data_IF_031227149253
#
_entry.id   IF_031227149253
#
_cell.length_a   1.000
_cell.length_b   1.000
_cell.length_c   1.000
_cell.angle_alpha   90.00
_cell.angle_beta   90.00
_cell.angle_gamma   90.00
#
_symmetry.space_group_name_H-M   'P 1'
#
loop_
_entity.id
_entity.type
_entity.pdbx_description
1 polymer ?
#
# COMPACT_ATOMS: atom_id res chain seq x y z
N UNK A 1 34.58 -1.32 -0.34
CA UNK A 1 34.54 -2.56 -0.22
C UNK A 1 33.51 -3.06 -1.70
N UNK A 2 33.64 -3.97 -2.31
CA UNK A 2 32.77 -4.56 -3.21
C UNK A 2 32.12 -6.53 -2.76
N UNK A 3 31.09 -6.34 -3.51
CA UNK A 3 30.44 -7.40 -3.20
C UNK A 3 29.73 -7.93 -4.29
N UNK A 4 29.35 -8.98 -4.97
CA UNK A 4 29.01 -9.64 -5.83
C UNK A 4 28.57 -10.96 -5.41
N UNK A 5 26.77 -11.24 -5.43
CA UNK A 5 26.34 -12.10 -5.36
C UNK A 5 25.13 -12.72 -6.47
N UNK A 6 25.44 -13.63 -7.18
CA UNK A 6 24.50 -14.47 -8.27
C UNK A 6 23.64 -15.93 -7.49
N UNK A 7 22.69 -15.80 -7.64
CA UNK A 7 21.43 -16.77 -7.14
C UNK A 7 21.03 -17.80 -8.69
N UNK A 8 20.78 -18.40 -8.55
CA UNK A 8 20.25 -19.28 -9.13
C UNK A 8 19.05 -20.15 -8.70
N UNK A 9 17.98 -20.16 -8.76
CA UNK A 9 16.65 -21.14 -8.53
C UNK A 9 15.99 -21.91 -9.91
N UNK A 10 16.33 -22.99 -9.66
CA UNK A 10 15.26 -23.93 -10.52
C UNK A 10 13.91 -24.53 -9.52
N UNK A 11 12.49 -24.45 -10.41
CA UNK A 11 11.53 -25.32 -10.01
C UNK A 11 10.80 -25.78 -11.24
N UNK A 12 9.98 -25.75 -11.18
CA UNK A 12 9.08 -25.35 -12.86
C UNK A 12 9.65 -24.36 -13.93
N UNK A 13 10.26 -23.31 -13.09
CA UNK A 13 10.70 -22.28 -14.02
C UNK A 13 12.27 -22.02 -13.54
N UNK A 14 12.82 -21.11 -14.22
CA UNK A 14 14.20 -20.96 -13.79
C UNK A 14 14.39 -19.03 -13.30
N UNK A 15 14.63 -19.12 -12.25
CA UNK A 15 14.54 -17.72 -11.46
C UNK A 15 16.19 -17.53 -11.48
N UNK A 16 16.69 -16.12 -11.87
CA UNK A 16 17.84 -15.74 -11.55
C UNK A 16 17.98 -14.48 -11.01
N UNK A 17 18.97 -14.53 -9.97
CA UNK A 17 19.16 -13.27 -9.38
C UNK A 17 20.34 -12.46 -9.09
N UNK A 18 20.90 -11.38 -9.77
CA UNK A 18 21.98 -10.76 -9.91
C UNK A 18 22.51 -9.88 -9.14
N UNK A 19 23.69 -9.24 -8.01
CA UNK A 19 23.85 -8.10 -7.42
C UNK A 19 24.98 -8.06 -6.89
N UNK A 20 25.07 -6.72 -7.57
CA UNK A 20 26.71 -5.96 -7.34
C UNK A 20 26.67 -4.90 -6.16
N UNK A 21 27.28 -4.54 -5.22
CA UNK A 21 27.65 -3.40 -4.23
C UNK A 21 28.99 -3.39 -4.54
N UNK A 22 29.22 -1.77 -4.71
CA UNK A 22 30.33 -0.95 -4.08
C UNK A 22 30.16 0.01 -3.00
N UNK A 23 31.10 -0.10 -2.16
CA UNK A 23 31.01 0.93 -1.08
C UNK A 23 32.63 1.49 -1.02
N UNK A 24 32.36 2.43 -0.85
CA UNK A 24 33.96 3.12 -0.17
C UNK A 24 33.57 4.48 0.97
N UNK A 25 34.39 4.21 1.84
CA UNK A 25 34.35 5.06 3.18
C UNK A 25 35.45 5.74 2.94
N UNK A 26 36.10 7.21 3.21
CA UNK A 26 37.43 7.95 3.44
C UNK A 26 37.10 9.05 4.41
N UNK A 27 37.33 9.65 5.03
CA UNK A 27 37.23 10.69 6.21
C UNK A 27 36.15 11.14 6.01
N UNK A 28 35.44 10.73 6.32
CA UNK A 28 33.75 11.31 6.73
C UNK A 28 32.57 11.18 5.32
N UNK A 29 33.40 10.87 4.00
CA UNK A 29 32.50 10.25 2.84
C UNK A 29 32.57 9.27 2.73
N UNK A 30 31.35 9.01 2.79
CA UNK A 30 30.45 7.63 2.61
C UNK A 30 29.83 7.33 0.94
N UNK A 31 30.15 7.30 0.07
CA UNK A 31 29.72 6.75 -1.17
C UNK A 31 29.33 5.00 -1.13
N UNK A 32 28.41 4.90 -2.29
CA UNK A 32 27.46 3.34 -1.68
C UNK A 32 26.66 3.05 -3.64
N UNK A 33 27.24 2.11 -4.23
CA UNK A 33 26.39 1.49 -5.47
C UNK A 33 25.78 0.44 -5.07
N UNK A 34 24.57 -0.03 -5.58
CA UNK A 34 24.17 -1.45 -5.40
C UNK A 34 23.44 -1.07 -6.98
N UNK A 35 23.29 -2.03 -7.94
CA UNK A 35 22.73 -2.88 -8.58
C UNK A 35 21.98 -4.19 -8.64
N UNK A 36 21.03 -4.15 -8.70
CA UNK A 36 20.17 -5.38 -8.86
C UNK A 36 19.18 -6.07 -10.07
N UNK A 37 19.79 -6.97 -10.23
CA UNK A 37 18.77 -7.64 -11.41
C UNK A 37 17.78 -8.74 -10.85
N UNK A 38 16.51 -9.05 -11.09
CA UNK A 38 15.56 -10.21 -10.79
C UNK A 38 15.07 -10.87 -12.41
N UNK A 39 15.07 -11.93 -12.49
CA UNK A 39 14.21 -12.31 -13.74
C UNK A 39 13.86 -13.51 -12.68
N UNK A 40 12.20 -13.59 -12.91
CA UNK A 40 11.05 -14.21 -11.82
C UNK A 40 10.41 -14.33 -13.18
N UNK A 41 9.80 -16.22 -13.51
CA UNK A 41 8.79 -16.44 -13.78
C UNK A 41 7.38 -17.08 -12.58
N UNK A 42 6.32 -16.40 -12.75
CA UNK A 42 5.94 -17.11 -11.81
C UNK A 42 4.17 -17.81 -12.45
N UNK A 43 3.93 -18.73 -12.27
CA UNK A 43 2.37 -19.42 -12.10
C UNK A 43 1.49 -19.47 -10.79
N UNK A 44 0.50 -19.21 -11.32
CA UNK A 44 -0.61 -19.05 -10.00
C UNK A 44 -2.02 -19.73 -10.40
N UNK A 45 -2.63 -20.72 -9.57
CA UNK A 45 -4.19 -21.26 -10.23
C UNK A 45 -4.45 -20.88 -9.28
N UNK A 46 -6.12 -19.82 -9.09
CA UNK A 46 -6.77 -19.37 -8.60
C UNK A 46 -7.82 -19.78 -8.91
N UNK A 47 -8.91 -20.20 -7.61
CA UNK A 47 -10.44 -20.99 -7.75
C UNK A 47 -11.12 -19.68 -7.40
N UNK A 48 -12.18 -18.91 -7.93
CA UNK A 48 -12.88 -17.72 -7.04
C UNK A 48 -14.88 -18.15 -7.39
N UNK A 49 -15.14 -18.10 -6.18
CA UNK A 49 -16.50 -17.97 -6.56
C UNK A 49 -17.18 -16.86 -6.25
N UNK A 50 -18.11 -16.18 -6.84
CA UNK A 50 -18.63 -14.83 -6.40
C UNK A 50 -20.76 -15.42 -6.97
N UNK A 51 -21.13 -14.57 -5.60
CA UNK A 51 -22.53 -14.85 -5.63
C UNK A 51 -22.87 -13.23 -5.53
N UNK A 52 -23.63 -13.05 -6.72
CA UNK A 52 -24.87 -11.85 -6.67
C UNK A 52 -26.32 -12.03 -6.11
N UNK A 53 -26.91 -11.41 -5.16
CA UNK A 53 -27.87 -11.67 -4.65
C UNK A 53 -28.76 -10.35 -5.33
N UNK A 54 -29.77 -10.57 -6.27
CA UNK A 54 -30.45 -9.50 -6.46
C UNK A 54 -32.02 -9.83 -7.13
N UNK A 55 -32.56 -9.51 -8.01
CA UNK A 55 -33.78 -9.95 -8.38
C UNK A 55 -33.38 -11.69 -8.58
N UNK A 56 -32.67 -11.65 -8.94
CA UNK A 56 -32.07 -13.62 -9.08
C UNK A 56 -30.29 -13.30 -8.67
N UNK A 57 -30.56 -14.61 -7.96
CA UNK A 57 -29.27 -15.23 -7.51
C UNK A 57 -27.96 -15.77 -8.74
N UNK A 58 -27.17 -15.00 -8.96
CA UNK A 58 -26.00 -14.56 -10.28
C UNK A 58 -24.70 -15.64 -9.21
N UNK A 59 -24.25 -16.22 -9.72
CA UNK A 59 -23.31 -17.46 -9.18
C UNK A 59 -22.45 -17.31 -10.39
N UNK A 60 -20.88 -17.05 -10.35
CA UNK A 60 -19.86 -17.06 -10.91
C UNK A 60 -18.68 -18.05 -10.02
N UNK A 61 -18.23 -18.84 -10.73
CA UNK A 61 -17.58 -20.20 -10.67
C UNK A 61 -16.28 -20.06 -11.34
N UNK A 62 -15.32 -19.42 -11.33
CA UNK A 62 -13.95 -18.89 -11.72
C UNK A 62 -12.93 -20.41 -11.82
N UNK A 63 -11.96 -20.15 -12.49
CA UNK A 63 -11.16 -21.12 -12.58
C UNK A 63 -9.83 -20.32 -13.35
N UNK A 64 -8.95 -19.60 -12.48
CA UNK A 64 -7.88 -18.57 -13.02
C UNK A 64 -6.27 -19.56 -12.86
N UNK A 65 -5.56 -19.74 -14.37
CA UNK A 65 -4.15 -19.59 -14.21
C UNK A 65 -3.58 -18.63 -14.51
N UNK A 66 -3.09 -17.99 -13.64
CA UNK A 66 -1.72 -16.89 -14.25
C UNK A 66 0.00 -17.60 -14.50
N UNK A 67 0.09 -16.99 -15.66
CA UNK A 67 2.07 -17.22 -16.24
C UNK A 67 2.16 -15.82 -16.32
N UNK A 68 3.07 -15.43 -15.32
CA UNK A 68 3.97 -14.03 -15.48
C UNK A 68 5.49 -14.40 -15.57
N UNK A 69 6.09 -13.56 -16.89
CA UNK A 69 7.18 -13.21 -16.66
C UNK A 69 8.00 -11.65 -16.08
N UNK A 70 8.56 -12.08 -15.53
CA UNK A 70 9.27 -10.40 -14.68
C UNK A 70 10.05 -10.56 -14.73
N UNK A 71 10.09 -9.00 -15.22
CA UNK A 71 12.23 -8.61 -15.52
C UNK A 71 11.81 -7.57 -14.34
N UNK A 72 13.11 -7.54 -13.31
CA UNK A 72 12.93 -6.37 -12.01
C UNK A 72 14.31 -5.63 -12.18
N UNK A 73 14.38 -4.75 -11.98
CA UNK A 73 15.44 -3.82 -11.76
C UNK A 73 15.94 -2.89 -10.65
N UNK A 74 16.75 -2.84 -9.74
CA UNK A 74 16.99 -2.74 -8.64
C UNK A 74 18.13 -1.60 -8.51
N UNK A 75 18.32 -0.43 -8.46
CA UNK A 75 19.65 0.38 -8.35
C UNK A 75 19.78 1.55 -7.56
N UNK A 76 20.64 1.84 -7.06
CA UNK A 76 20.45 2.58 -6.04
C UNK A 76 22.17 3.28 -5.85
N UNK A 77 22.35 4.62 -6.28
CA UNK A 77 23.40 5.36 -6.07
C UNK A 77 23.58 6.39 -4.76
N UNK A 78 24.41 6.49 -3.78
CA UNK A 78 24.48 7.89 -3.09
C UNK A 78 25.92 7.78 -2.46
N UNK A 79 25.97 9.19 -1.92
CA UNK A 79 26.81 9.71 -1.14
C UNK A 79 26.49 10.11 0.41
N UNK A 80 26.67 10.13 1.58
CA UNK A 80 26.87 10.79 2.84
C UNK A 80 28.04 11.56 3.22
N UNK A 81 28.13 12.38 3.46
CA UNK A 81 29.17 13.51 4.28
C UNK A 81 29.16 13.88 5.59
N UNK A 82 29.84 13.41 6.69
CA UNK A 82 29.70 13.49 7.79
C UNK A 82 30.71 14.99 8.04
N UNK A 83 30.65 16.32 8.29
CA UNK A 83 31.17 17.19 8.88
C UNK A 83 32.11 17.46 9.76
N UNK A 84 31.10 16.38 10.58
CA UNK A 84 31.56 16.58 12.07
C UNK A 84 30.98 14.89 12.73
N UNK A 85 30.94 15.13 14.30
CA UNK A 85 30.38 13.78 14.72
C UNK A 85 29.33 14.15 14.79
N UNK A 86 28.34 15.08 14.64
CA UNK A 86 26.68 15.01 14.87
C UNK A 86 26.43 16.09 13.39
N UNK A 87 26.56 16.37 12.72
CA UNK A 87 26.49 16.74 11.35
C UNK A 87 26.56 15.89 10.20
N UNK A 88 25.64 15.23 9.40
CA UNK A 88 25.48 15.03 8.40
C UNK A 88 24.38 15.27 6.84
N UNK A 89 25.15 15.54 6.18
CA UNK A 89 24.32 15.38 4.89
C UNK A 89 24.24 14.30 4.13
N UNK A 90 23.28 13.80 3.17
CA UNK A 90 23.16 12.90 1.92
C UNK A 90 22.28 13.05 1.17
N UNK A 91 22.70 12.53 -0.13
CA UNK A 91 21.59 12.10 -1.31
C UNK A 91 21.87 10.93 -1.87
N UNK A 92 20.66 10.82 -2.21
CA UNK A 92 20.71 9.14 -2.84
C UNK A 92 19.36 9.20 -3.99
N UNK A 93 19.77 8.43 -4.90
CA UNK A 93 19.10 8.13 -6.57
C UNK A 93 19.08 6.76 -6.08
N UNK A 94 17.38 6.33 -6.30
CA UNK A 94 17.22 5.18 -6.68
C UNK A 94 16.04 4.85 -7.99
N UNK A 95 16.25 3.58 -8.42
CA UNK A 95 15.84 3.07 -9.42
C UNK A 95 14.98 2.08 -9.37
N UNK A 96 13.71 1.58 -9.21
CA UNK A 96 13.29 0.22 -9.53
C UNK A 96 11.73 -0.07 -9.96
N UNK A 97 12.12 -1.21 -10.37
CA UNK A 97 10.76 -1.31 -10.88
C UNK A 97 11.14 -2.65 -12.33
N UNK A 98 10.08 -2.98 -13.16
CA UNK A 98 9.80 -3.85 -14.49
C UNK A 98 10.30 -3.02 -15.75
N UNK A 99 11.23 -2.90 -16.40
CA UNK A 99 11.49 -2.21 -17.51
C UNK A 99 10.17 -2.96 -18.71
N UNK A 100 9.96 -4.62 -18.73
CA UNK A 100 8.78 -5.00 -18.88
C UNK A 100 8.38 -6.19 -18.46
N UNK A 101 6.67 -6.39 -18.65
CA UNK A 101 6.27 -7.44 -17.68
C UNK A 101 5.28 -7.43 -18.57
N UNK A 102 5.24 -9.03 -18.88
CA UNK A 102 4.49 -10.21 -20.05
C UNK A 102 3.41 -10.71 -18.42
N UNK A 103 2.43 -10.69 -18.95
CA UNK A 103 1.21 -11.73 -18.14
C UNK A 103 0.22 -12.55 -19.32
N UNK A 104 0.28 -13.67 -18.94
CA UNK A 104 -0.93 -14.41 -19.37
C UNK A 104 -2.11 -14.92 -18.66
N UNK A 105 -2.96 -14.39 -18.61
CA UNK A 105 -4.25 -15.25 -17.56
C UNK A 105 -5.61 -15.89 -18.36
N UNK A 106 -5.87 -17.13 -18.14
CA UNK A 106 -6.24 -17.99 -18.67
C UNK A 106 -7.48 -18.25 -17.31
N UNK A 107 -8.86 -17.66 -18.54
CA UNK A 107 -9.86 -18.07 -17.15
C UNK A 107 -11.29 -18.52 -17.52
N UNK A 108 -11.71 -19.58 -16.50
CA UNK A 108 -12.65 -20.85 -16.77
C UNK A 108 -13.77 -20.49 -16.18
N UNK A 109 -14.61 -19.98 -16.66
CA UNK A 109 -16.18 -19.40 -15.87
C UNK A 109 -17.40 -20.04 -15.94
N UNK A 110 -17.63 -20.98 -15.43
CA UNK A 110 -19.38 -21.18 -15.11
C UNK A 110 -20.19 -19.74 -14.17
N UNK A 111 -21.29 -19.93 -15.34
CA UNK A 111 -21.84 -18.30 -14.73
C UNK A 111 -23.57 -19.38 -14.89
N UNK A 112 -24.10 -19.25 -13.36
CA UNK A 112 -25.50 -20.17 -12.97
C UNK A 112 -26.04 -18.62 -12.60
N UNK A 113 -27.40 -18.58 -13.17
CA UNK A 113 -28.81 -18.42 -12.30
C UNK A 113 -29.77 -19.17 -12.24
N UNK A 114 -30.30 -18.39 -10.54
CA UNK A 114 -31.06 -19.30 -9.78
C UNK A 114 -30.84 -20.39 -9.78
N UNK A 115 -29.58 -20.92 -9.94
CA UNK A 115 -28.89 -22.37 -9.97
C UNK A 115 -28.72 -23.03 -11.25
N UNK A 116 -29.52 -23.04 -12.44
CA UNK A 116 -29.28 -23.09 -13.39
C UNK A 116 -27.66 -22.44 -14.46
N UNK A 117 -27.33 -23.23 -15.01
CA UNK A 117 -26.16 -23.31 -15.58
C UNK A 117 -26.98 -22.03 -16.92
N UNK A 118 -26.25 -20.86 -17.07
CA UNK A 118 -26.81 -19.49 -18.02
C UNK A 118 -25.86 -19.73 -18.74
N UNK A 119 -24.57 -19.40 -18.84
CA UNK A 119 -23.29 -19.60 -20.19
C UNK A 119 -21.95 -20.27 -18.95
N UNK A 120 -20.77 -20.49 -20.31
CA UNK A 120 -19.94 -20.84 -20.03
C UNK A 120 -18.67 -19.71 -20.76
N UNK A 121 -17.69 -19.53 -20.13
CA UNK A 121 -16.84 -18.60 -20.76
C UNK A 121 -15.44 -19.01 -20.95
N UNK A 122 -14.65 -18.92 -21.73
CA UNK A 122 -13.59 -19.59 -21.65
C UNK A 122 -12.26 -17.78 -22.31
N UNK A 123 -11.79 -17.50 -21.12
CA UNK A 123 -10.90 -15.56 -21.52
C UNK A 123 -9.48 -16.13 -21.71
N UNK A 124 -9.10 -15.50 -22.36
CA UNK A 124 -7.30 -15.34 -22.52
C UNK A 124 -7.10 -14.22 -22.87
N UNK A 125 -6.33 -13.51 -21.61
CA UNK A 125 -5.78 -12.38 -21.52
C UNK A 125 -4.37 -12.26 -21.80
N UNK A 126 -3.74 -11.55 -22.65
CA UNK A 126 -2.72 -11.29 -22.39
C UNK A 126 -1.96 -9.61 -22.28
N UNK A 127 -1.21 -9.58 -21.27
CA UNK A 127 -1.19 -8.09 -20.81
C UNK A 127 0.35 -7.60 -21.05
N UNK A 128 0.82 -6.68 -21.63
CA UNK A 128 2.14 -6.27 -21.60
C UNK A 128 2.28 -4.71 -20.64
N UNK A 129 3.27 -4.84 -19.94
CA UNK A 129 3.41 -3.67 -19.46
C UNK A 129 4.80 -2.87 -19.56
N UNK A 130 4.67 -1.52 -19.86
CA UNK A 130 5.93 -1.14 -20.17
C UNK A 130 6.42 0.09 -19.67
N UNK A 131 7.62 0.54 -19.24
CA UNK A 131 8.22 1.27 -18.50
C UNK A 131 7.74 1.15 -17.24
N UNK A 132 7.41 0.26 -16.36
CA UNK A 132 7.44 0.50 -14.96
C UNK A 132 8.46 0.73 -14.37
N UNK A 133 9.18 1.77 -14.63
CA UNK A 133 10.66 1.66 -14.08
C UNK A 133 9.80 3.55 -12.46
N UNK A 134 10.01 3.45 -11.29
CA UNK A 134 10.17 4.22 -10.68
C UNK A 134 11.52 4.87 -10.23
N UNK A 135 11.42 6.08 -10.10
CA UNK A 135 12.68 7.06 -9.71
C UNK A 135 12.60 7.72 -9.15
N UNK A 136 13.12 7.47 -7.52
CA UNK A 136 13.33 8.34 -6.48
C UNK A 136 14.59 9.26 -6.13
N UNK A 137 14.53 10.30 -6.17
CA UNK A 137 15.93 11.16 -5.37
C UNK A 137 15.10 11.60 -4.15
N UNK A 138 16.10 11.45 -3.13
CA UNK A 138 16.07 11.92 -1.98
C UNK A 138 17.49 12.53 -1.38
N UNK A 139 17.42 13.75 -0.46
CA UNK A 139 18.53 14.22 -0.06
C UNK A 139 18.34 14.53 1.47
N UNK A 140 18.53 14.65 2.21
CA UNK A 140 18.37 14.96 4.10
C UNK A 140 20.17 15.60 4.44
N UNK A 141 19.59 16.35 6.04
CA UNK A 141 20.27 16.57 6.36
C UNK A 141 19.85 16.47 7.90
N UNK A 142 20.65 15.56 8.75
CA UNK A 142 20.85 15.25 10.16
C UNK A 142 21.72 16.27 10.62
N UNK A 143 21.37 16.86 12.13
CA UNK A 143 23.00 17.22 12.86
C UNK A 143 22.09 18.31 14.38
N UNK A 144 23.22 18.50 15.12
CA UNK A 144 22.96 19.29 16.12
C UNK A 144 23.69 20.28 15.89
N UNK A 145 23.07 21.47 16.53
CA UNK A 145 23.36 22.82 16.92
C UNK A 145 23.42 23.05 18.64
N UNK A 146 24.69 23.03 19.16
CA UNK A 146 24.08 23.24 20.50
C UNK A 146 23.54 22.17 21.09
N UNK A 147 22.34 22.19 21.88
CA UNK A 147 21.53 20.96 22.15
C UNK A 147 20.39 20.88 21.16
N UNK A 148 19.64 21.31 20.22
CA UNK A 148 19.21 21.43 19.16
C UNK A 148 19.34 19.98 18.11
N UNK A 149 18.79 19.18 17.76
CA UNK A 149 18.83 18.47 17.43
C UNK A 149 18.08 18.75 15.88
N UNK A 150 18.52 18.76 14.41
CA UNK A 150 17.97 18.84 13.43
C UNK A 150 17.62 17.77 12.54
N UNK A 151 16.77 17.41 11.89
CA UNK A 151 16.50 16.45 10.82
C UNK A 151 15.55 16.97 9.38
N UNK A 152 16.15 17.03 8.44
CA UNK A 152 15.55 17.14 7.27
C UNK A 152 15.46 16.40 6.25
N UNK A 153 14.52 16.36 5.62
CA UNK A 153 14.63 15.14 4.63
C UNK A 153 13.56 15.83 3.59
N UNK A 154 14.19 15.55 1.61
CA UNK A 154 13.43 15.97 0.75
C UNK A 154 13.47 15.01 -0.48
N UNK A 155 12.37 14.57 -0.87
CA UNK A 155 12.28 13.70 -1.60
C UNK A 155 11.58 13.87 -2.97
N UNK A 156 12.18 13.64 -4.04
CA UNK A 156 11.21 13.69 -5.46
C UNK A 156 11.22 12.09 -6.03
N UNK A 157 9.86 11.56 -6.09
CA UNK A 157 9.16 10.42 -6.92
C UNK A 157 8.96 10.52 -8.06
N UNK A 158 9.44 9.99 -9.02
CA UNK A 158 8.29 9.78 -10.23
C UNK A 158 8.01 8.59 -10.69
N UNK A 159 7.15 7.92 -11.14
CA UNK A 159 6.11 6.42 -11.50
C UNK A 159 5.83 6.86 -12.63
N UNK A 160 5.82 5.75 -13.78
CA UNK A 160 4.67 5.40 -14.96
C UNK A 160 4.75 3.60 -15.08
N UNK A 161 3.82 4.01 -16.14
CA UNK A 161 3.55 2.74 -16.97
C UNK A 161 3.20 2.94 -18.43
N UNK A 162 2.74 2.19 -19.40
CA UNK A 162 1.84 2.06 -20.29
C UNK A 162 1.64 0.25 -19.95
N UNK A 163 0.43 -0.30 -20.15
CA UNK A 163 -0.35 -1.33 -19.64
C UNK A 163 -1.53 -1.21 -20.99
N UNK A 164 -0.98 -2.88 -21.82
CA UNK A 164 -1.92 -2.71 -23.29
C UNK A 164 -2.08 -4.67 -22.47
N UNK A 165 -3.73 -4.37 -22.75
CA UNK A 165 -4.32 -5.93 -22.58
C UNK A 165 -4.79 -6.19 -23.64
N UNK A 166 -5.18 -7.22 -24.13
CA UNK A 166 -6.01 -7.92 -25.10
C UNK A 166 -6.58 -9.13 -24.66
N UNK A 167 -7.86 -9.44 -24.45
CA UNK A 167 -8.88 -10.25 -23.93
C UNK A 167 -9.50 -10.82 -25.04
N UNK A 168 -9.55 -12.11 -25.61
CA UNK A 168 -10.04 -13.03 -26.39
C UNK A 168 -11.00 -13.83 -25.41
N UNK A 169 -12.39 -13.54 -25.10
CA UNK A 169 -13.93 -13.97 -24.96
C UNK A 169 -14.69 -15.11 -25.71
N UNK A 170 -14.81 -15.92 -24.91
CA UNK A 170 -15.71 -17.54 -25.96
C UNK A 170 -16.84 -17.33 -24.76
N UNK A 171 -17.64 -17.58 -25.66
CA UNK A 171 -19.10 -17.89 -25.02
C UNK A 171 -19.92 -18.65 -25.70
N UNK A 172 -20.48 -20.07 -24.73
CA UNK A 172 -21.37 -21.16 -25.03
C UNK A 172 -22.10 -20.56 -25.93
N UNK A 173 -22.91 -19.51 -25.21
CA UNK A 173 -24.82 -19.03 -25.35
C UNK A 173 -24.59 -17.55 -25.73
N UNK A 174 -23.58 -16.89 -26.13
CA UNK A 174 -23.51 -15.41 -26.87
C UNK A 174 -22.30 -15.14 -27.56
N UNK A 175 -22.35 -14.20 -28.47
CA UNK A 175 -21.22 -14.02 -29.28
C UNK A 175 -20.18 -13.71 -28.63
N UNK A 176 -18.83 -14.36 -29.10
CA UNK A 176 -17.30 -13.98 -28.94
C UNK A 176 -16.86 -12.49 -28.38
N UNK A 177 -16.25 -12.27 -27.54
CA UNK A 177 -16.02 -10.74 -28.05
C UNK A 177 -14.24 -10.65 -27.83
N UNK A 178 -14.02 -9.74 -28.67
CA UNK A 178 -12.33 -9.52 -28.18
C UNK A 178 -12.36 -8.12 -27.65
N UNK A 179 -11.58 -7.97 -26.57
CA UNK A 179 -11.68 -6.63 -26.30
C UNK A 179 -10.20 -6.40 -26.30
N UNK A 180 -10.05 -5.10 -26.45
CA UNK A 180 -8.61 -3.63 -26.26
C UNK A 180 -8.34 -2.98 -25.16
N UNK A 181 -8.16 -3.15 -24.41
CA UNK A 181 -7.46 -2.06 -23.72
C UNK A 181 -6.37 -1.26 -23.18
N UNK A 182 -5.56 -0.42 -22.65
CA UNK A 182 -5.06 0.15 -22.49
C UNK A 182 -4.69 1.08 -21.70
N UNK A 183 -4.16 1.51 -20.97
CA UNK A 183 -3.88 2.12 -19.45
C UNK A 183 -2.56 2.58 -19.42
N UNK A 184 -2.16 4.22 -19.29
CA UNK A 184 -1.45 5.21 -19.43
C UNK A 184 -1.18 5.93 -18.14
N UNK A 185 -0.05 5.78 -17.08
CA UNK A 185 -0.44 6.23 -15.86
C UNK A 185 0.92 7.00 -15.83
N UNK A 186 0.94 8.10 -15.24
CA UNK A 186 1.95 9.34 -14.62
C UNK A 186 2.00 9.87 -13.48
N UNK A 187 2.78 9.83 -12.12
CA UNK A 187 2.85 10.04 -11.13
C UNK A 187 4.15 10.24 -10.76
N UNK A 188 3.73 11.29 -10.47
CA UNK A 188 5.05 12.28 -9.33
C UNK A 188 4.93 12.65 -8.49
N UNK A 189 5.36 12.87 -7.43
CA UNK A 189 4.95 13.30 -6.06
C UNK A 189 6.88 14.11 -5.50
N UNK A 190 6.48 15.08 -4.95
CA UNK A 190 7.61 15.83 -4.07
C UNK A 190 6.88 15.87 -2.72
N UNK A 191 7.96 16.05 -1.93
CA UNK A 191 7.87 15.71 -0.20
C UNK A 191 8.88 16.91 0.15
N UNK A 192 8.78 17.24 1.43
CA UNK A 192 9.98 18.16 2.02
C UNK A 192 9.44 17.69 3.86
N UNK A 193 10.28 17.31 5.07
CA UNK A 193 9.90 17.29 5.78
C UNK A 193 11.08 17.79 6.60
N UNK A 194 10.93 18.42 7.89
CA UNK A 194 11.61 18.79 9.02
C UNK A 194 11.12 18.97 10.28
N UNK A 195 11.97 18.40 11.40
CA UNK A 195 12.37 17.71 12.49
C UNK A 195 12.87 18.65 13.54
N UNK A 196 12.49 18.95 14.78
CA UNK A 196 13.55 19.94 15.79
C UNK A 196 13.31 19.43 16.95
N UNK A 197 13.98 18.35 17.39
CA UNK A 197 14.31 18.41 18.92
C UNK A 197 15.45 19.06 19.96
N UNK A 198 14.80 19.41 21.34
CA UNK A 198 15.06 20.36 21.85
C UNK A 198 14.61 19.81 23.39
N UNK A 199 16.10 19.31 24.48
CA UNK A 199 15.73 18.87 25.66
C UNK A 199 15.15 19.77 26.35
N UNK A 200 14.35 19.47 27.28
CA UNK A 200 13.01 20.13 27.73
C UNK A 200 12.52 19.80 28.87
N UNK A 201 12.58 20.26 30.39
CA UNK A 201 12.21 19.48 31.47
C UNK A 201 12.61 17.99 31.82
N UNK A 202 13.71 17.93 31.56
CA UNK A 202 14.08 16.54 31.82
C UNK A 202 13.69 15.07 30.84
N UNK A 203 13.14 16.21 29.60
CA UNK A 203 12.69 15.41 28.42
C UNK A 203 12.97 15.57 27.23
N UNK A 204 12.91 15.45 26.17
CA UNK A 204 12.41 15.99 24.88
C UNK A 204 11.43 16.20 24.34
N UNK A 205 11.02 17.28 23.36
CA UNK A 205 10.40 17.93 22.96
C UNK A 205 10.74 17.88 21.33
N UNK A 206 10.25 17.57 20.53
CA UNK A 206 10.09 17.65 19.14
C UNK A 206 8.94 17.61 18.67
N UNK A 207 9.49 19.29 17.72
CA UNK A 207 8.33 19.93 16.83
C UNK A 207 8.68 19.69 15.11
N UNK A 208 8.02 19.24 14.63
CA UNK A 208 8.07 19.16 12.87
C UNK A 208 6.80 19.65 12.20
N UNK A 209 7.41 19.57 10.63
CA UNK A 209 6.33 19.59 9.86
C UNK A 209 6.49 18.76 8.10
N UNK A 210 6.11 18.31 7.62
CA UNK A 210 5.92 17.99 6.49
C UNK A 210 4.57 18.13 5.72
N UNK A 211 5.38 18.43 4.28
CA UNK A 211 4.82 19.43 3.07
C UNK A 211 4.81 17.93 2.16
N UNK A 212 3.61 17.74 1.57
CA UNK A 212 3.84 16.55 0.15
C UNK A 212 2.56 17.22 -1.02
N UNK A 213 3.14 17.18 -2.05
CA UNK A 213 2.49 17.39 -3.17
C UNK A 213 2.25 16.36 -4.14
N UNK A 214 1.31 15.69 -4.78
CA UNK A 214 1.37 14.82 -5.77
C UNK A 214 0.60 14.74 -6.91
N UNK A 215 1.24 14.80 -7.97
CA UNK A 215 0.35 14.96 -9.59
C UNK A 215 -0.05 13.45 -10.13
N UNK A 216 -0.80 12.84 -10.41
CA UNK A 216 -0.97 11.97 -11.32
C UNK A 216 -1.85 11.99 -12.55
N UNK A 217 -1.82 11.37 -13.46
CA UNK A 217 -2.54 11.21 -14.54
C UNK A 217 -2.59 9.50 -14.59
N UNK A 218 -3.59 9.68 -15.41
CA UNK A 218 -4.75 8.06 -15.54
C UNK A 218 -5.81 7.82 -16.55
N UNK A 219 -5.18 7.57 -17.78
CA UNK A 219 -5.63 7.30 -19.02
C UNK A 219 -5.96 6.29 -19.31
N UNK A 220 -7.36 5.70 -19.32
CA UNK A 220 -7.64 4.58 -19.96
C UNK A 220 -8.57 4.43 -21.10
N UNK A 221 -8.03 3.50 -21.82
CA UNK A 221 -8.98 3.38 -23.09
C UNK A 221 -9.22 1.94 -23.22
N UNK A 222 -10.65 1.68 -23.82
CA UNK A 222 -11.35 0.69 -24.02
C UNK A 222 -11.84 0.59 -25.47
N UNK A 223 -11.05 -0.04 -26.88
CA UNK A 223 -11.35 0.38 -27.85
C UNK A 223 -12.75 -0.30 -28.53
N UNK A 224 -13.47 -1.08 -27.77
CA UNK A 224 -14.75 -1.61 -28.64
C UNK A 224 -15.67 -0.66 -27.39
N UNK A 225 -15.21 -0.20 -26.52
CA UNK A 225 -16.34 0.59 -25.29
C UNK A 225 -17.28 -0.32 -24.57
N UNK A 226 -16.88 -1.99 -24.45
CA UNK A 226 -17.60 -2.45 -23.66
C UNK A 226 -17.59 -1.73 -22.16
N UNK A 227 -16.75 -1.18 -21.87
CA UNK A 227 -16.44 -0.04 -20.61
C UNK A 227 -16.25 1.47 -21.21
N UNK A 228 -16.49 2.48 -20.11
CA UNK A 228 -16.16 3.71 -20.56
C UNK A 228 -14.20 4.00 -20.88
N UNK A 229 -14.13 4.68 -21.36
CA UNK A 229 -12.63 5.32 -21.78
C UNK A 229 -12.81 6.28 -20.54
N UNK A 230 -11.36 6.54 -20.00
CA UNK A 230 -11.40 8.01 -19.02
C UNK A 230 -9.68 8.25 -19.12
N UNK A 231 -10.15 9.73 -19.34
CA UNK A 231 -9.13 10.26 -18.72
C UNK A 231 -9.28 11.20 -17.38
N UNK A 232 -8.15 11.08 -16.23
CA UNK A 232 -8.34 11.32 -14.97
C UNK A 232 -7.27 11.47 -14.56
N UNK A 233 -7.32 13.34 -13.98
CA UNK A 233 -5.73 13.98 -13.46
C UNK A 233 -6.33 14.38 -11.95
N UNK A 234 -5.40 13.69 -10.93
CA UNK A 234 -5.20 14.00 -9.33
C UNK A 234 -3.99 14.98 -9.26
N UNK A 235 -5.14 15.87 -8.34
CA UNK A 235 -3.63 16.36 -7.22
C UNK A 235 -4.41 16.40 -5.88
N UNK A 236 -3.08 16.26 -5.21
CA UNK A 236 -3.50 16.08 -4.02
C UNK A 236 -2.04 17.05 -3.12
N UNK A 237 -2.31 17.72 -2.27
CA UNK A 237 -1.64 18.57 -1.49
C UNK A 237 -2.11 18.02 -0.09
N UNK A 238 -0.88 18.03 0.89
CA UNK A 238 -0.72 17.49 2.26
C UNK A 238 0.47 18.72 3.51
N UNK A 239 -0.39 19.05 3.90
CA UNK A 239 0.22 19.66 5.04
C UNK A 239 -0.08 19.25 6.35
N UNK A 240 1.38 18.82 6.90
CA UNK A 240 0.93 18.16 8.17
C UNK A 240 2.00 19.31 9.18
N UNK A 241 1.62 19.89 10.60
CA UNK A 241 2.04 20.08 11.20
C UNK A 241 2.19 19.19 13.09
N UNK A 242 3.17 18.87 13.56
CA UNK A 242 3.01 17.62 14.61
C UNK A 242 4.09 18.26 15.89
N UNK A 243 3.74 17.44 17.26
CA UNK A 243 4.48 18.08 18.21
C UNK A 243 4.66 16.78 19.11
N UNK A 244 5.44 16.52 19.76
CA UNK A 244 5.81 15.38 20.80
C UNK A 244 6.22 15.52 21.99
N UNK A 245 6.32 15.42 22.87
CA UNK A 245 6.91 15.37 24.34
C UNK A 245 7.37 13.89 24.58
N UNK A 246 8.65 13.52 25.29
CA UNK A 246 8.61 11.78 25.43
C UNK A 246 9.74 12.51 26.97
N UNK A 247 9.48 12.06 28.21
CA UNK A 247 9.82 12.02 29.44
C UNK A 247 9.62 10.49 30.15
N UNK A 248 11.47 10.23 31.00
CA UNK A 248 11.65 9.01 32.02
C UNK A 248 11.45 9.47 33.03
N UNK A 249 10.06 9.19 33.86
CA UNK A 249 10.00 9.62 35.27
C UNK A 249 10.25 8.13 35.95
N UNK A 250 10.01 8.08 37.46
CA UNK A 250 10.17 7.12 38.21
C UNK A 250 9.80 5.96 38.37
N UNK A 251 8.38 6.25 38.16
CA UNK A 251 7.64 5.26 37.26
C UNK A 251 7.76 4.51 35.95
N UNK A 252 8.31 4.99 34.50
CA UNK A 252 8.56 4.68 33.92
C UNK A 252 8.80 5.84 32.65
N UNK A 253 8.71 5.46 31.44
CA UNK A 253 8.61 6.38 30.40
C UNK A 253 7.25 6.38 29.76
N UNK A 254 6.87 8.01 29.48
CA UNK A 254 5.96 8.65 28.64
C UNK A 254 6.09 9.42 27.60
N UNK A 255 5.26 9.19 26.30
CA UNK A 255 5.42 9.96 24.98
C UNK A 255 4.08 10.69 24.82
N UNK A 256 4.02 11.79 24.75
CA UNK A 256 2.87 12.38 24.23
C UNK A 256 2.77 13.24 23.26
N UNK A 257 2.04 13.25 22.06
CA UNK A 257 1.88 13.45 20.95
C UNK A 257 0.80 13.47 20.21
N UNK A 258 0.59 14.77 19.40
CA UNK A 258 0.11 15.19 18.46
C UNK A 258 0.41 15.60 16.97
N UNK A 259 -0.12 15.26 16.34
CA UNK A 259 -0.32 15.33 14.51
C UNK A 259 -1.35 15.88 14.06
N UNK A 260 -1.29 17.54 13.49
CA UNK A 260 -2.38 17.74 12.70
C UNK A 260 -1.90 18.01 11.27
N UNK A 261 -3.17 17.21 9.99
CA UNK A 261 -2.80 17.16 9.22
C UNK A 261 -4.21 17.87 8.18
N UNK A 262 -3.48 18.55 6.93
CA UNK A 262 -4.13 19.67 6.23
C UNK A 262 -4.18 18.96 4.77
N UNK A 263 -5.29 18.50 4.41
CA UNK A 263 -5.40 17.30 2.66
C UNK A 263 -6.54 18.56 1.79
N UNK A 264 -5.84 18.78 0.84
CA UNK A 264 -6.69 19.18 -0.51
C UNK A 264 -6.27 18.59 -1.60
N UNK A 265 -7.47 17.45 -2.27
CA UNK A 265 -7.33 16.88 -3.16
C UNK A 265 -8.59 17.42 -4.48
N UNK A 266 -7.59 17.92 -5.75
CA UNK A 266 -8.32 18.57 -6.75
C UNK A 266 -8.42 16.73 -7.65
N UNK A 267 -9.37 16.50 -8.21
CA UNK A 267 -9.92 15.44 -9.44
C UNK A 267 -10.45 16.48 -10.60
N UNK A 268 -10.09 15.78 -11.59
CA UNK A 268 -10.50 16.45 -13.12
C UNK A 268 -10.66 15.34 -13.48
N UNK A 269 -11.70 15.66 -14.33
CA UNK A 269 -12.31 14.43 -15.48
C UNK A 269 -11.92 15.13 -16.87
N UNK A 270 -11.15 14.45 -17.98
CA UNK A 270 -10.94 15.21 -19.50
C UNK A 270 -10.64 16.75 -19.18
N UNK A 271 -9.68 17.23 -18.02
CA UNK A 271 -9.94 18.03 -17.82
C UNK A 271 -10.59 19.38 -17.05
N UNK A 272 -11.79 18.89 -17.00
CA UNK A 272 -12.66 19.26 -16.31
C UNK A 272 -12.56 19.59 -14.85
N UNK A 273 -12.52 20.31 -13.63
CA UNK A 273 -12.71 19.91 -12.61
C UNK A 273 -13.37 19.24 -12.27
N UNK A 274 -14.08 18.34 -11.18
CA UNK A 274 -14.95 18.19 -10.62
C UNK A 274 -15.19 17.75 -9.13
N UNK A 275 -16.00 18.71 -8.81
CA UNK A 275 -16.23 19.20 -7.31
C UNK A 275 -16.69 18.35 -6.67
N UNK A 276 -17.35 17.67 -6.64
CA UNK A 276 -18.29 16.65 -5.54
C UNK A 276 -17.30 15.17 -5.65
N UNK A 277 -15.98 15.38 -6.59
CA UNK A 277 -15.06 14.14 -6.55
C UNK A 277 -14.08 15.22 -6.02
N UNK A 278 -13.96 16.47 -5.93
CA UNK A 278 -12.55 16.97 -4.87
C UNK A 278 -12.93 17.28 -3.31
N UNK A 279 -12.25 17.14 -2.93
CA UNK A 279 -12.51 17.69 -1.24
C UNK A 279 -11.40 18.34 -0.34
N UNK A 280 -11.29 19.06 0.58
CA UNK A 280 -10.53 19.39 1.28
C UNK A 280 -10.92 19.31 2.47
N UNK A 281 -10.00 18.69 3.65
CA UNK A 281 -10.41 18.12 4.98
C UNK A 281 -9.16 18.39 6.07
N UNK A 282 -9.54 18.37 7.38
CA UNK A 282 -8.06 18.39 8.34
C UNK A 282 -8.68 17.49 9.21
N UNK A 283 -7.61 16.89 10.23
CA UNK A 283 -7.82 16.14 11.36
C UNK A 283 -6.39 16.68 11.92
N UNK A 284 -6.93 16.16 13.40
CA UNK A 284 -5.78 15.54 14.41
C UNK A 284 -5.44 14.36 14.90
N UNK A 285 -4.67 13.51 14.80
CA UNK A 285 -4.07 12.68 15.13
C UNK A 285 -3.14 12.64 16.80
N UNK A 286 -4.03 12.09 18.19
CA UNK A 286 -3.05 12.31 18.91
C UNK A 286 -2.67 10.39 19.06
N UNK A 287 -1.21 10.25 19.67
CA UNK A 287 -0.48 9.53 20.07
C UNK A 287 -0.06 9.82 21.62
N UNK A 288 -0.42 8.45 22.26
CA UNK A 288 0.04 8.11 24.14
C UNK A 288 0.70 7.17 24.12
N UNK A 289 1.67 6.96 24.86
CA UNK A 289 2.07 5.98 25.52
C UNK A 289 3.15 5.97 26.62
N UNK A 290 2.46 4.70 27.26
CA UNK A 290 3.29 4.72 28.61
C UNK A 290 4.16 3.08 29.21
N UNK A 291 4.91 3.22 29.33
CA UNK A 291 5.82 1.96 29.11
C UNK A 291 6.64 1.99 31.00
N UNK A 292 6.18 0.97 31.60
CA UNK A 292 6.79 0.87 33.05
C UNK A 292 6.84 -0.66 33.11
N UNK A 293 7.58 -1.00 34.94
CA UNK A 293 8.05 -2.23 34.80
C UNK A 293 7.30 -2.21 36.12
N UNK A 294 5.59 -3.33 36.22
CA UNK A 294 5.73 -3.70 37.58
C UNK A 294 5.98 -5.01 38.23
N UNK A 295 6.96 -4.92 38.93
CA UNK A 295 8.03 -5.88 39.81
C UNK A 295 8.86 -6.37 38.65
N UNK A 296 8.40 -7.72 38.11
CA UNK A 296 9.41 -8.39 37.15
C UNK A 296 8.36 -8.09 35.74
N UNK A 297 7.36 -7.93 35.44
CA UNK A 297 6.61 -7.47 34.36
C UNK A 297 7.12 -6.37 33.98
N UNK A 298 7.68 -6.09 32.63
CA UNK A 298 7.81 -5.23 31.38
C UNK A 298 6.17 -4.91 30.59
N UNK A 299 5.58 -3.80 30.78
CA UNK A 299 4.38 -3.41 30.11
C UNK A 299 4.31 -2.15 29.36
N UNK A 300 3.94 -1.86 28.72
CA UNK A 300 3.48 -0.83 27.88
C UNK A 300 2.57 -0.59 27.20
N UNK A 301 1.37 0.44 27.75
CA UNK A 301 -0.01 0.91 27.24
C UNK A 301 0.42 2.06 25.98
N UNK A 302 -0.30 1.30 24.78
CA UNK A 302 -0.71 2.64 23.99
C UNK A 302 -1.78 2.88 23.18
N UNK A 303 -2.18 4.17 23.21
CA UNK A 303 -2.73 5.21 22.29
C UNK A 303 -2.70 5.66 21.17
N UNK A 304 -3.23 5.19 19.52
CA UNK A 304 -2.79 6.23 18.27
C UNK A 304 -3.41 6.10 17.55
N UNK A 305 -3.92 7.19 16.87
CA UNK A 305 -4.62 7.70 15.90
C UNK A 305 -3.70 7.69 14.76
N UNK A 306 -4.43 6.95 13.73
CA UNK A 306 -4.06 7.05 12.24
C UNK A 306 -4.74 6.72 11.35
N UNK A 307 -4.22 7.59 10.01
CA UNK A 307 -4.88 7.31 8.69
C UNK A 307 -4.41 6.62 7.45
N UNK A 308 -5.55 5.89 7.25
CA UNK A 308 -4.84 5.53 5.92
C UNK A 308 -5.80 5.44 4.50
N UNK A 309 -4.59 6.56 3.57
CA UNK A 309 -5.50 7.02 2.07
C UNK A 309 -5.92 5.84 0.90
N UNK A 310 -6.97 6.35 0.34
CA UNK A 310 -6.93 5.08 -0.30
C UNK A 310 -6.07 5.22 -1.57
N UNK A 311 -5.30 4.02 -2.04
CA UNK A 311 -4.34 4.26 -3.64
C UNK A 311 -4.83 5.12 -4.68
N UNK A 312 -4.44 5.79 -5.61
CA UNK A 312 -4.90 6.20 -5.96
C UNK A 312 -5.53 5.98 -7.60
N UNK A 313 -5.39 4.59 -7.21
CA UNK A 313 -5.73 3.59 -8.41
C UNK A 313 -7.40 3.22 -8.21
N UNK A 314 -7.76 2.85 -6.88
CA UNK A 314 -8.67 3.03 -6.38
C UNK A 314 -10.13 4.15 -6.29
N UNK A 315 -9.17 6.14 -6.21
CA UNK A 315 -10.05 6.88 -7.02
C UNK A 315 -10.14 7.14 -8.14
N UNK A 316 -9.29 6.31 -9.30
CA UNK A 316 -9.27 6.52 -10.69
C UNK A 316 -11.38 6.47 -10.78
N UNK A 317 -11.82 6.92 -11.79
CA UNK A 317 -12.26 6.85 -12.92
C UNK A 317 -12.77 5.73 -13.56
N UNK A 318 -11.95 4.86 -13.61
CA UNK A 318 -11.37 4.01 -15.07
C UNK A 318 -12.23 2.70 -14.37
N UNK A 319 -12.72 2.21 -15.51
CA UNK A 319 -13.77 0.67 -15.48
C UNK A 319 -13.24 -0.09 -16.29
N UNK A 320 -12.46 -1.15 -15.22
CA UNK A 320 -11.92 -2.15 -15.98
C UNK A 320 -12.82 -3.76 -16.66
N UNK A 321 -12.31 -3.94 -17.99
CA UNK A 321 -13.52 -4.91 -18.37
C UNK A 321 -12.78 -6.68 -17.34
N UNK A 322 -13.26 -7.14 -17.12
CA UNK A 322 -13.12 -8.71 -16.40
C UNK A 322 -13.48 -9.74 -17.35
N UNK A 323 -14.88 -9.15 -17.51
CA UNK A 323 -15.62 -10.38 -18.58
C UNK A 323 -17.37 -9.90 -18.51
N UNK A 324 -17.90 -10.43 -19.50
CA UNK A 324 -19.22 -9.90 -19.79
C UNK A 324 -20.26 -9.71 -18.40
N UNK A 325 -20.21 -10.61 -17.57
CA UNK A 325 -20.33 -10.53 -16.38
C UNK A 325 -19.59 -9.77 -15.04
N UNK A 326 -18.35 -8.96 -15.22
CA UNK A 326 -17.44 -8.73 -14.05
C UNK A 326 -16.96 -7.35 -14.85
N UNK A 327 -17.43 -6.04 -14.38
CA UNK A 327 -16.10 -5.19 -14.35
C UNK A 327 -15.72 -4.32 -13.07
N UNK A 328 -14.72 -4.23 -12.88
CA UNK A 328 -13.87 -3.25 -11.65
C UNK A 328 -14.29 -2.27 -11.58
N UNK A 329 -14.68 -0.73 -11.12
CA UNK A 329 -14.24 0.42 -11.47
C UNK A 329 -13.58 0.84 -10.05
N UNK A 330 -13.29 1.84 -10.28
CA UNK A 330 -12.83 2.85 -9.21
C UNK A 330 -13.52 4.16 -8.59
N UNK A 331 -13.67 4.25 -7.23
CA UNK A 331 -14.39 5.37 -6.95
C UNK A 331 -13.95 6.68 -6.14
N UNK A 332 -13.54 7.51 -7.19
CA UNK A 332 -12.96 8.73 -6.39
C UNK A 332 -13.59 9.64 -5.77
N UNK A 333 -14.98 9.00 -4.35
CA UNK A 333 -15.50 9.69 -3.64
C UNK A 333 -14.97 8.97 -2.07
N UNK A 334 -13.67 8.36 -2.42
CA UNK A 334 -13.57 7.65 -1.39
C UNK A 334 -12.42 8.56 0.16
N UNK A 335 -13.08 8.19 1.26
CA UNK A 335 -12.36 8.60 2.07
C UNK A 335 -11.03 8.13 2.80
N UNK A 336 -10.25 8.83 3.36
CA UNK A 336 -9.34 8.03 4.41
C UNK A 336 -10.21 7.50 5.48
N UNK A 337 -9.26 6.05 5.77
CA UNK A 337 -9.79 5.41 7.08
C UNK A 337 -9.20 5.89 7.49
N UNK A 338 -9.50 6.31 9.22
CA UNK A 338 -9.18 6.83 10.16
C UNK A 338 -9.31 5.32 11.27
N UNK A 339 -8.44 4.99 12.11
CA UNK A 339 -8.39 3.61 12.83
C UNK A 339 -7.89 4.99 14.20
N UNK A 340 -8.54 3.96 15.40
CA UNK A 340 -8.20 4.15 16.22
C UNK A 340 -7.93 3.04 16.97
N UNK A 341 -6.36 2.87 17.66
CA UNK A 341 -5.63 1.84 18.07
C UNK A 341 -5.33 2.17 19.77
N UNK A 342 -6.26 1.05 20.43
CA UNK A 342 -5.65 0.68 21.76
C UNK A 342 -4.74 -0.37 22.28
N UNK A 343 -3.57 -0.54 22.20
CA UNK A 343 -2.38 -1.68 23.10
C UNK A 343 -1.93 -2.21 23.81
N UNK A 344 -2.23 -2.98 24.35
CA UNK A 344 -1.07 -3.49 26.18
C UNK A 344 -0.23 -4.61 25.65
N UNK A 345 1.10 -4.15 25.87
CA UNK A 345 1.99 -5.82 25.98
C UNK A 345 2.53 -5.65 27.05
N UNK A 346 2.59 -7.20 27.61
CA UNK A 346 3.02 -6.97 28.86
C UNK A 346 4.07 -8.21 28.82
N UNK A 347 5.29 -8.29 29.00
CA UNK A 347 6.76 -9.34 29.25
C UNK A 347 7.25 -9.55 30.65
N UNK A 348 7.39 -11.12 30.50
CA UNK A 348 7.88 -11.34 31.81
C UNK A 348 8.32 -12.63 31.27
N UNK A 349 9.94 -12.83 31.34
CA UNK A 349 10.55 -13.78 30.72
C UNK A 349 10.97 -14.02 29.68
N UNK A 350 10.28 -15.41 29.20
CA UNK A 350 10.27 -15.47 27.54
C UNK A 350 8.35 -15.55 27.27
N UNK A 351 7.75 -15.47 28.69
CA UNK A 351 6.29 -14.44 27.70
C UNK A 351 6.12 -13.45 27.13
N UNK A 352 5.49 -13.25 26.30
CA UNK A 352 5.10 -11.69 25.48
C UNK A 352 2.90 -11.97 25.50
N UNK A 353 2.36 -11.22 26.26
CA UNK A 353 1.15 -10.83 26.12
C UNK A 353 0.93 -10.33 25.05
N UNK A 354 0.12 -9.67 24.56
CA UNK A 354 -0.28 -8.37 23.20
C UNK A 354 -1.63 -8.71 23.41
N UNK A 355 -2.87 -7.21 23.76
CA UNK A 355 -4.19 -7.33 23.64
C UNK A 355 -4.09 -5.76 23.14
N UNK A 356 -4.94 -5.80 22.00
CA UNK A 356 -5.34 -4.79 20.95
C UNK A 356 -6.79 -4.72 20.83
N UNK A 357 -7.36 -3.30 20.97
CA UNK A 357 -8.51 -3.14 20.03
C UNK A 357 -8.36 -1.70 18.98
N UNK A 358 -8.88 -2.17 18.07
CA UNK A 358 -8.81 -1.48 17.32
C UNK A 358 -10.40 -0.91 16.50
N UNK A 359 -10.50 0.01 16.34
CA UNK A 359 -11.63 0.75 15.72
C UNK A 359 -11.21 1.47 14.43
N UNK A 360 -11.62 1.45 13.25
CA UNK A 360 -11.60 1.67 11.89
C UNK A 360 -12.85 2.33 11.48
N UNK A 361 -12.79 3.81 11.28
CA UNK A 361 -14.09 4.86 10.63
C UNK A 361 -13.71 4.77 9.04
N UNK A 362 -14.74 4.79 8.29
CA UNK A 362 -14.52 4.61 6.80
C UNK A 362 -14.11 3.69 6.06
N UNK A 363 -13.71 2.53 6.81
CA UNK A 363 -13.33 1.31 6.43
C UNK A 363 -13.55 0.95 4.71
N UNK A 364 -12.30 0.74 4.41
CA UNK A 364 -12.68 0.56 2.68
C UNK A 364 -12.58 -1.07 3.01
N UNK A 365 -13.57 -1.26 1.72
CA UNK A 365 -13.86 -2.80 1.30
C UNK A 365 -14.33 -2.33 -0.17
N UNK A 366 -14.07 -3.77 -0.50
CA UNK A 366 -14.38 -4.00 -1.41
C UNK A 366 -16.16 -4.83 -1.68
N UNK A 367 -16.72 -4.21 -2.78
CA UNK A 367 -18.35 -4.12 -2.64
C UNK A 367 -18.28 -4.75 -4.51
N UNK A 368 -20.03 -5.60 -4.25
CA UNK A 368 -20.05 -6.01 -5.56
C UNK A 368 -21.38 -5.74 -5.79
N UNK A 369 -22.02 -5.43 -6.70
CA UNK A 369 -23.16 -4.51 -6.85
C UNK A 369 -24.00 -4.68 -8.33
N UNK A 370 -24.99 -5.20 -8.80
CA UNK A 370 -25.40 -5.15 -10.43
C UNK A 370 -25.26 -3.45 -11.04
N UNK A 371 -24.39 -4.36 -12.08
CA UNK A 371 -24.20 -2.89 -12.52
C UNK A 371 -25.20 -2.28 -12.66
N UNK A 372 -26.46 -2.26 -13.80
CA UNK A 372 -27.79 -2.58 -13.72
C UNK A 372 -29.30 -2.85 -13.21
N UNK A 373 -29.94 -2.47 -12.82
CA UNK A 373 -31.16 -3.74 -12.49
C UNK A 373 -31.53 -4.49 -12.92
N UNK A 374 -31.59 -4.57 -13.99
CA UNK A 374 -32.01 -5.65 -15.04
C UNK A 374 -31.05 -6.66 -15.87
N UNK A 375 -29.44 -5.92 -15.67
CA UNK A 375 -28.29 -7.13 -16.28
C UNK A 375 -27.53 -7.92 -14.82
N UNK A 376 -27.41 -9.16 -15.81
CA UNK A 376 -26.80 -9.34 -14.70
C UNK A 376 -24.94 -9.90 -14.52
N UNK A 377 -24.35 -8.06 -14.92
CA UNK A 377 -23.29 -7.97 -14.74
C UNK A 377 -22.88 -7.04 -13.50
N UNK A 378 -21.68 -7.73 -12.79
CA UNK A 378 -21.55 -7.69 -11.19
C UNK A 378 -20.45 -6.36 -11.42
N UNK A 379 -20.85 -5.24 -10.98
CA UNK A 379 -19.86 -3.86 -10.50
C UNK A 379 -19.40 -4.14 -9.28
N UNK A 380 -17.84 -4.29 -9.45
CA UNK A 380 -17.28 -4.42 -8.34
C UNK A 380 -16.15 -3.15 -8.45
N UNK A 381 -16.46 -2.39 -6.82
CA UNK A 381 -16.18 -1.56 -6.53
C UNK A 381 -15.63 -1.59 -5.06
N UNK A 382 -14.39 -0.22 -4.84
CA UNK A 382 -14.90 0.08 -3.32
C UNK A 382 -15.49 0.97 -3.11
N UNK A 383 -15.96 0.91 -1.41
CA UNK A 383 -16.89 1.71 -0.50
C UNK A 383 -16.50 2.24 0.42
N UNK A 384 -16.58 3.21 1.18
CA UNK A 384 -16.47 3.18 2.97
C UNK A 384 -17.83 2.53 3.58
N UNK A 385 -17.36 2.01 4.30
CA UNK A 385 -18.27 1.63 5.67
C UNK A 385 -19.27 2.77 6.20
N UNK A 386 -20.28 2.85 6.55
CA UNK A 386 -20.92 3.84 7.08
C UNK A 386 -20.32 4.13 8.34
N UNK A 387 -20.25 2.53 8.93
CA UNK A 387 -20.04 2.28 10.39
C UNK A 387 -18.69 1.77 10.83
N UNK A 388 -18.03 2.08 11.71
CA UNK A 388 -16.57 1.62 12.22
C UNK A 388 -16.73 0.13 12.40
N UNK A 389 -15.75 -0.32 11.82
CA UNK A 389 -15.43 -1.28 11.63
C UNK A 389 -14.34 -1.71 13.22
N UNK A 390 -15.33 -2.29 14.41
CA UNK A 390 -14.43 -2.89 15.26
C UNK A 390 -13.63 -3.96 15.39
N UNK A 391 -12.54 -4.56 16.05
CA UNK A 391 -11.33 -5.53 15.90
C UNK A 391 -10.72 -5.67 17.51
N UNK A 392 -10.78 -6.86 17.76
CA UNK A 392 -10.28 -7.16 18.92
C UNK A 392 -8.91 -8.21 18.69
N UNK A 393 -7.86 -7.78 18.79
CA UNK A 393 -6.87 -9.04 18.80
C UNK A 393 -6.10 -9.64 19.95
N UNK A 394 -5.86 -10.73 20.78
CA UNK A 394 -4.89 -11.06 21.48
C UNK A 394 -3.94 -11.90 20.73
N UNK A 395 -2.93 -11.96 21.03
CA UNK A 395 -1.75 -12.48 21.38
C UNK A 395 -0.68 -13.06 22.40
N UNK A 396 -0.42 -14.68 22.68
CA UNK A 396 -0.04 -15.20 23.43
C UNK A 396 1.15 -14.95 22.84
N UNK A 397 2.68 -15.02 23.13
CA UNK A 397 3.96 -15.93 22.86
C UNK A 397 5.23 -16.16 23.86
N UNK A 398 5.41 -17.63 23.94
CA UNK A 398 6.63 -18.13 24.74
C UNK A 398 7.72 -18.76 24.00
N UNK A 399 8.88 -18.18 24.42
CA UNK A 399 10.52 -18.44 23.67
C UNK A 399 11.07 -18.80 24.98
N UNK A 400 10.82 -20.10 25.58
CA UNK A 400 11.43 -20.69 26.69
C UNK A 400 12.57 -21.14 25.76
N UNK A 401 14.14 -20.93 26.81
CA UNK A 401 15.28 -21.73 26.47
C UNK A 401 14.82 -22.57 27.25
N UNK A 402 15.36 -23.94 26.64
CA UNK A 402 15.30 -25.56 27.62
C UNK A 402 16.55 -26.16 27.04
N UNK A 403 17.89 -26.30 27.71
CA UNK A 403 19.13 -26.31 27.21
C UNK A 403 19.56 -25.93 26.14
N UNK A 404 19.73 -26.62 25.21
CA UNK A 404 20.30 -26.56 23.56
C UNK A 404 18.86 -26.34 22.77
N UNK A 405 17.67 -26.26 23.27
CA UNK A 405 16.37 -25.99 22.18
C UNK A 405 16.07 -24.81 22.67
N UNK A 406 15.67 -23.90 21.71
CA UNK A 406 14.88 -22.99 21.71
C UNK A 406 13.78 -22.87 20.55
N UNK A 407 12.71 -22.73 21.44
CA UNK A 407 11.45 -23.23 21.17
C UNK A 407 10.57 -22.00 21.04
N UNK A 408 9.80 -21.58 19.94
CA UNK A 408 9.03 -20.35 19.94
C UNK A 408 7.71 -21.06 19.86
N UNK A 409 6.48 -20.76 20.97
CA UNK A 409 4.93 -21.23 20.24
C UNK A 409 4.38 -19.67 20.71
N UNK A 410 3.67 -19.01 19.80
CA UNK A 410 2.47 -18.27 19.25
C UNK A 410 1.06 -18.71 18.97
N UNK A 411 0.42 -17.87 19.99
CA UNK A 411 -1.10 -18.43 19.80
C UNK A 411 -2.15 -17.11 19.42
N UNK A 412 -2.69 -16.97 18.45
CA UNK A 412 -3.30 -15.47 18.57
C UNK A 412 -4.43 -15.52 18.22
N UNK A 413 -5.23 -14.61 18.62
CA UNK A 413 -6.99 -14.81 18.09
C UNK A 413 -7.31 -13.26 17.76
N UNK A 414 -8.23 -13.35 17.04
CA UNK A 414 -8.91 -11.68 16.07
C UNK A 414 -10.35 -11.98 16.24
N UNK A 415 -11.01 -11.08 16.87
CA UNK A 415 -12.41 -10.91 16.27
C UNK A 415 -12.66 -9.66 15.99
N UNK A 416 -13.35 -9.49 14.66
CA UNK A 416 -13.81 -9.16 14.05
C UNK A 416 -15.34 -8.61 13.92
N UNK A 417 -16.11 -7.31 14.16
CA UNK A 417 -17.60 -7.06 13.89
C UNK A 417 -17.66 -6.58 12.52
N UNK A 418 -18.17 -6.93 11.70
CA UNK A 418 -18.45 -6.30 10.23
C UNK A 418 -19.89 -6.31 10.39
N UNK A 419 -20.29 -4.95 10.05
CA UNK A 419 -21.63 -4.53 10.36
C UNK A 419 -22.12 -4.06 8.42
N UNK A 420 -22.40 -4.20 7.73
CA UNK A 420 -23.17 -3.71 6.29
C UNK A 420 -24.32 -3.92 6.52
N UNK A 421 -24.55 -1.73 6.34
CA UNK A 421 -26.15 -1.59 6.54
C UNK A 421 -26.54 -2.04 4.51
N UNK A 422 -27.82 -2.84 4.70
CA UNK A 422 -28.68 -2.83 3.29
C UNK A 422 -29.05 -1.92 2.89
#
# INVERSE_FOLDING_TARGET
GFNLNSSYYQSENVDLVEQADVNYRHNGLDMFAMFRYDKMEFRERTNVHQTLISKKQLDLENQLKYNDNKQWLRGNIGMNYMFDENNSIGIKYSIQGSPRYDSKLYTTSKVSLDGKVFDRLQNFTSSETDNELNHQLNAYYTGRVGNLEIDFNADYYQSGYLQEDITGEESEEQEDRDVHAASDVANNLAAAKLVLSYPVWKGKFSVGGEWTYTHRKDNYLNVENYVPSSNSKMNEMNITAFAEYSRSISIGDFILGARYEQIKFDYYKDDLHIDDQSRSYDNIYPNVSFNTRIGKVKTQISYTVKTQRPSYRLLSNSSLYIDRFSIQQGNPTLKSEITHNLNWIASWKFLQLSLGYQQTKNAIIYWGEPLNPNEYTILLKSINLNKSLPMLNAFISASPHIGIWESRLSLGITKQWLTIDS
#
